data_IF_571875300967
#
_entry.id   IF_571875300967
#
_cell.length_a   1.000
_cell.length_b   1.000
_cell.length_c   1.000
_cell.angle_alpha   90.00
_cell.angle_beta   90.00
_cell.angle_gamma   90.00
#
_symmetry.space_group_name_H-M   'P 1'
#
loop_
_entity.id
_entity.type
_entity.pdbx_description
1 polymer ?
#
# COMPACT_ATOMS: atom_id res chain seq x y z
N UNK A 1 -28.41 -25.78 -17.47
CA UNK A 1 -28.46 -25.77 -16.24
C UNK A 1 -29.02 -24.20 -15.49
N UNK A 2 -28.98 -24.17 -14.51
CA UNK A 2 -29.15 -22.39 -13.74
C UNK A 2 -27.73 -22.91 -12.63
N UNK A 3 -26.92 -21.46 -12.86
CA UNK A 3 -25.53 -21.64 -12.47
C UNK A 3 -25.50 -20.33 -11.91
N UNK A 4 -25.34 -20.44 -9.77
CA UNK A 4 -25.03 -19.05 -9.38
C UNK A 4 -23.07 -19.15 -9.73
N UNK A 5 -22.93 -17.74 -10.19
CA UNK A 5 -21.55 -18.07 -10.77
C UNK A 5 -21.05 -16.31 -9.57
N UNK A 6 -20.32 -16.65 -9.04
CA UNK A 6 -19.00 -16.05 -7.79
C UNK A 6 -18.45 -15.65 -8.37
N UNK A 7 -18.28 -13.59 -8.77
CA UNK A 7 -16.71 -13.60 -9.43
C UNK A 7 -16.03 -12.81 -8.31
N UNK A 8 -14.40 -12.70 -8.63
CA UNK A 8 -13.38 -11.87 -8.13
C UNK A 8 -13.78 -10.54 -7.82
N UNK A 9 -13.97 -9.56 -6.80
CA UNK A 9 -13.71 -8.21 -6.83
C UNK A 9 -12.16 -7.80 -7.43
N UNK A 10 -12.88 -6.62 -8.25
CA UNK A 10 -11.70 -6.01 -9.26
C UNK A 10 -10.34 -4.92 -7.92
N UNK A 11 -11.27 -4.58 -6.60
CA UNK A 11 -10.59 -3.74 -5.81
C UNK A 11 -9.17 -4.67 -5.24
N UNK A 12 -9.15 -5.67 -5.21
CA UNK A 12 -7.57 -6.36 -5.00
C UNK A 12 -6.53 -5.98 -5.74
N UNK A 13 -6.96 -5.81 -7.30
CA UNK A 13 -5.84 -5.18 -7.94
C UNK A 13 -5.94 -3.88 -8.14
N UNK A 14 -6.73 -3.46 -7.67
CA UNK A 14 -6.67 -1.51 -7.46
C UNK A 14 -5.88 -1.50 -6.49
N UNK A 15 -5.85 -1.86 -5.59
CA UNK A 15 -5.02 -1.68 -3.86
C UNK A 15 -3.38 -2.48 -4.58
N UNK A 16 -3.51 -3.17 -5.09
CA UNK A 16 -1.83 -3.35 -5.54
C UNK A 16 -1.50 -2.78 -5.87
N UNK A 17 -2.07 -2.07 -7.54
CA UNK A 17 -1.84 -0.47 -8.52
C UNK A 17 -1.14 0.10 -7.12
N UNK A 18 -2.38 0.67 -6.43
CA UNK A 18 -2.51 1.81 -5.61
C UNK A 18 -1.42 1.55 -4.31
N UNK A 19 -1.16 0.46 -4.37
CA UNK A 19 0.42 0.55 -3.67
C UNK A 19 1.67 0.44 -4.11
N UNK A 20 1.39 -0.06 -5.45
CA UNK A 20 3.22 -0.01 -5.84
C UNK A 20 3.49 1.17 -6.77
N UNK A 21 2.51 1.97 -7.08
CA UNK A 21 2.85 3.13 -7.88
C UNK A 21 3.65 4.22 -7.07
N UNK A 22 3.73 4.47 -5.55
CA UNK A 22 4.36 5.63 -5.37
C UNK A 22 5.73 4.97 -4.90
N UNK A 23 6.04 3.67 -4.54
CA UNK A 23 7.55 2.88 -4.78
C UNK A 23 8.22 2.99 -6.61
N UNK A 24 7.32 2.87 -7.73
CA UNK A 24 7.49 2.86 -8.86
C UNK A 24 8.14 4.61 -9.02
N UNK A 25 7.72 5.57 -8.59
CA UNK A 25 7.74 6.32 -8.99
C UNK A 25 8.69 7.12 -7.87
N UNK A 26 9.20 6.58 -6.91
CA UNK A 26 10.08 6.93 -6.22
C UNK A 26 11.47 6.69 -6.89
N UNK A 27 11.37 5.67 -7.22
CA UNK A 27 12.62 4.15 -7.40
C UNK A 27 12.76 5.06 -8.82
N UNK A 28 11.93 5.76 -9.60
CA UNK A 28 12.25 6.33 -10.95
C UNK A 28 13.01 7.65 -10.67
N UNK A 29 12.55 8.40 -9.86
CA UNK A 29 13.14 9.81 -9.63
C UNK A 29 14.58 9.70 -8.74
N UNK A 30 14.78 8.15 -8.48
CA UNK A 30 16.12 7.46 -7.40
C UNK A 30 17.17 7.32 -9.02
N UNK A 31 16.39 6.66 -9.94
CA UNK A 31 17.18 6.57 -10.90
C UNK A 31 17.79 7.62 -11.83
N UNK A 32 16.49 8.80 -11.97
CA UNK A 32 16.82 10.13 -12.38
C UNK A 32 17.89 11.06 -12.04
N UNK A 33 17.83 11.02 -10.73
CA UNK A 33 18.75 11.75 -9.94
C UNK A 33 20.03 11.43 -9.42
N UNK A 34 20.50 10.04 -9.17
CA UNK A 34 21.33 9.87 -8.38
C UNK A 34 22.16 9.40 -9.40
N UNK A 35 23.84 9.50 -9.63
CA UNK A 35 25.09 9.24 -10.46
C UNK A 35 24.59 7.28 -10.62
N UNK A 36 25.02 6.47 -11.35
CA UNK A 36 25.33 5.29 -11.78
C UNK A 36 26.04 4.55 -10.78
N UNK A 37 25.75 3.67 -9.89
CA UNK A 37 26.81 2.75 -9.03
C UNK A 37 26.40 3.66 -7.47
N UNK A 38 25.86 4.45 -7.00
CA UNK A 38 25.48 4.58 -6.02
C UNK A 38 24.30 3.84 -5.20
N UNK A 39 24.24 3.82 -4.17
CA UNK A 39 23.06 3.30 -3.31
C UNK A 39 21.91 3.34 -3.85
N UNK A 40 21.76 4.84 -3.96
CA UNK A 40 20.32 4.99 -3.90
C UNK A 40 19.96 5.33 -5.69
N UNK A 41 20.79 4.51 -7.07
CA UNK A 41 20.98 4.56 -7.74
C UNK A 41 19.86 2.63 -8.08
N UNK A 42 20.82 2.00 -7.48
CA UNK A 42 21.04 0.73 -7.23
C UNK A 42 19.06 0.36 -6.77
N UNK A 43 19.13 1.45 -5.50
CA UNK A 43 17.42 0.97 -5.03
C UNK A 43 16.65 1.50 -5.57
N UNK A 44 17.12 2.80 -6.41
CA UNK A 44 15.75 2.92 -7.75
C UNK A 44 15.39 1.85 -8.58
N UNK A 45 16.35 1.36 -8.82
CA UNK A 45 16.30 -0.01 -9.85
C UNK A 45 15.65 -1.18 -9.49
N UNK A 46 16.02 -1.58 -8.10
CA UNK A 46 15.14 -2.60 -7.02
C UNK A 46 13.77 -2.08 -6.90
N UNK A 47 13.63 -0.90 -6.33
CA UNK A 47 12.21 -0.15 -6.18
C UNK A 47 11.27 -0.18 -7.82
N UNK A 48 11.78 0.06 -8.69
CA UNK A 48 11.08 -0.08 -10.17
C UNK A 48 11.14 -1.40 -10.70
N UNK A 49 11.87 -2.26 -10.59
CA UNK A 49 12.05 -4.02 -11.05
C UNK A 49 11.04 -4.46 -10.47
N UNK A 50 11.06 -4.37 -9.08
CA UNK A 50 10.33 -5.17 -7.63
C UNK A 50 9.01 -4.82 -7.47
N UNK A 51 8.64 -3.65 -7.29
CA UNK A 51 6.94 -3.07 -7.39
C UNK A 51 6.64 -2.92 -8.76
N UNK A 52 7.36 -2.66 -10.02
CA UNK A 52 7.17 -2.62 -11.09
C UNK A 52 6.31 -3.65 -11.46
N UNK A 53 6.22 -5.20 -11.50
CA UNK A 53 5.73 -6.24 -11.22
C UNK A 53 4.53 -6.43 -10.79
N UNK A 54 4.39 -5.47 -9.27
CA UNK A 54 2.74 -5.13 -8.90
C UNK A 54 1.88 -4.53 -9.60
N UNK A 55 2.58 -3.51 -10.95
CA UNK A 55 1.33 -2.89 -12.00
C UNK A 55 0.71 -4.23 -12.89
N UNK A 56 1.33 -4.87 -13.60
CA UNK A 56 0.53 -6.18 -14.94
C UNK A 56 0.29 -7.19 -13.82
N UNK A 57 0.11 -7.56 -12.40
CA UNK A 57 0.16 -8.62 -11.70
C UNK A 57 -1.56 -7.61 -11.24
N UNK A 58 -1.70 -6.97 -10.77
CA UNK A 58 -2.69 -5.59 -10.43
C UNK A 58 -3.57 -5.81 -11.91
N UNK A 59 -3.40 -5.52 -12.89
CA UNK A 59 -3.80 -5.51 -14.39
C UNK A 59 -4.72 -6.45 -14.50
N UNK A 60 -3.63 -7.81 -14.45
CA UNK A 60 -4.12 -9.01 -14.39
C UNK A 60 -5.36 -9.28 -13.81
N UNK A 61 -4.94 -8.98 -12.48
CA UNK A 61 -6.27 -9.47 -11.31
C UNK A 61 -7.24 -8.23 -12.17
N UNK A 62 -7.57 -7.15 -12.41
CA UNK A 62 -8.58 -6.68 -12.44
C UNK A 62 -9.29 -6.98 -13.92
N UNK A 63 -8.12 -7.44 -14.55
CA UNK A 63 -9.32 -8.31 -16.20
C UNK A 63 -9.43 -9.74 -15.73
N UNK A 64 -9.59 -10.43 -14.67
CA UNK A 64 -9.01 -11.79 -14.82
C UNK A 64 -10.91 -12.02 -14.72
N UNK A 65 -12.34 -11.50 -15.18
CA UNK A 65 -13.43 -11.89 -15.31
C UNK A 65 -14.38 -13.30 -15.35
N UNK A 66 -12.90 -14.05 -14.53
CA UNK A 66 -13.30 -15.59 -14.92
C UNK A 66 -14.00 -15.65 -13.21
N UNK A 67 -15.21 -16.94 -13.36
CA UNK A 67 -15.56 -16.76 -11.97
C UNK A 67 -15.02 -17.86 -11.44
N UNK A 68 -14.85 -17.46 -9.57
CA UNK A 68 -14.20 -18.07 -8.65
C UNK A 68 -14.75 -19.50 -8.48
N UNK A 69 -15.74 -19.34 -7.89
CA UNK A 69 -17.11 -20.31 -7.33
C UNK A 69 -17.80 -20.28 -8.73
N UNK A 70 -17.93 -21.49 -9.02
CA UNK A 70 -19.39 -21.88 -9.34
C UNK A 70 -20.35 -23.07 -8.61
N UNK A 71 -21.88 -22.68 -8.69
CA UNK A 71 -22.70 -23.50 -7.32
C UNK A 71 -23.66 -23.57 -9.10
N UNK A 72 -24.43 -25.08 -9.05
CA UNK A 72 -24.88 -26.00 -9.72
C UNK A 72 -25.88 -26.82 -9.28
N UNK A 73 -26.59 -27.38 -9.48
CA UNK A 73 -27.78 -28.60 -9.36
C UNK A 73 -26.82 -29.90 -8.89
N UNK A 74 -25.27 -30.00 -9.27
CA UNK A 74 -24.95 -31.40 -9.49
C UNK A 74 -23.75 -31.11 -8.06
N UNK A 75 -23.31 -29.73 -8.27
CA UNK A 75 -22.01 -29.22 -7.13
C UNK A 75 -21.56 -27.60 -7.20
N UNK A 76 -20.50 -28.03 -6.51
CA UNK A 76 -19.95 -26.90 -5.87
C UNK A 76 -18.48 -27.10 -6.78
N UNK A 77 -17.87 -25.52 -7.48
CA UNK A 77 -16.44 -25.66 -8.20
C UNK A 77 -16.01 -24.73 -7.73
N UNK A 78 -14.37 -24.63 -6.86
CA UNK A 78 -13.65 -23.29 -7.03
C UNK A 78 -12.60 -23.53 -7.73
N UNK A 79 -12.10 -22.80 -8.57
CA UNK A 79 -11.13 -22.47 -9.37
C UNK A 79 -9.95 -22.48 -8.69
N UNK A 80 -9.86 -22.09 -7.69
CA UNK A 80 -8.46 -21.91 -6.68
C UNK A 80 -8.48 -23.22 -5.37
N UNK A 81 -9.35 -23.97 -5.48
CA UNK A 81 -8.56 -25.37 -4.71
C UNK A 81 -8.26 -26.69 -5.65
N UNK A 82 -7.86 -26.29 -6.75
CA UNK A 82 -7.68 -27.07 -7.77
C UNK A 82 -7.98 -28.47 -7.51
N UNK A 83 -9.23 -29.18 -7.21
CA UNK A 83 -10.06 -30.14 -7.35
C UNK A 83 -11.19 -29.83 -8.04
N UNK A 84 -12.35 -31.01 -8.37
CA UNK A 84 -13.10 -31.47 -9.30
C UNK A 84 -13.88 -30.77 -8.45
N UNK A 85 -15.28 -30.45 -9.15
CA UNK A 85 -16.68 -30.39 -9.02
C UNK A 85 -17.14 -31.14 -7.37
N UNK A 86 -17.02 -30.77 -6.25
CA UNK A 86 -17.88 -31.60 -5.44
C UNK A 86 -19.23 -31.74 -4.99
N UNK A 87 -19.83 -32.84 -5.38
CA UNK A 87 -20.68 -33.06 -5.67
C UNK A 87 -21.47 -32.68 -4.42
N UNK A 88 -22.93 -32.54 -4.44
CA UNK A 88 -23.75 -32.22 -3.04
C UNK A 88 -23.91 -33.31 -2.21
N UNK A 89 -24.31 -34.79 -2.56
CA UNK A 89 -24.22 -35.85 -1.97
C UNK A 89 -23.07 -36.04 -0.89
N UNK A 90 -21.81 -35.38 -1.57
CA UNK A 90 -20.05 -36.04 -0.75
C UNK A 90 -19.98 -34.57 0.49
N UNK A 91 -21.04 -33.57 0.84
CA UNK A 91 -21.03 -33.04 1.54
C UNK A 91 -21.57 -33.17 3.00
N UNK A 92 -21.02 -33.31 3.52
CA UNK A 92 -21.48 -33.91 4.83
C UNK A 92 -22.15 -32.53 5.67
N UNK A 93 -21.26 -31.43 5.78
CA UNK A 93 -22.00 -29.87 6.43
C UNK A 93 -20.42 -29.16 6.28
N UNK A 94 -20.93 -27.57 6.04
CA UNK A 94 -19.90 -26.26 5.71
C UNK A 94 -20.15 -26.01 7.05
N UNK A 95 -18.77 -25.21 7.60
CA UNK A 95 -18.98 -23.36 8.85
C UNK A 95 -18.21 -22.37 8.24
N UNK A 96 -18.29 -21.55 8.71
CA UNK A 96 -17.18 -20.89 8.10
C UNK A 96 -15.89 -20.23 9.26
N UNK A 97 -15.21 -20.03 8.95
CA UNK A 97 -14.19 -19.77 9.70
C UNK A 97 -13.36 -18.76 9.21
N UNK A 98 -12.21 -18.24 9.87
CA UNK A 98 -11.10 -16.68 9.92
C UNK A 98 -9.98 -17.60 10.34
N UNK A 99 -9.38 -17.45 9.08
CA UNK A 99 -8.13 -17.71 9.07
C UNK A 99 -7.25 -16.05 9.17
N UNK A 100 -6.99 -15.20 9.61
CA UNK A 100 -6.15 -14.27 9.60
C UNK A 100 -7.00 -13.01 9.04
N UNK A 101 -7.35 -13.15 9.55
CA UNK A 101 -9.07 -11.85 8.67
C UNK A 101 -9.37 -12.25 7.47
N UNK A 102 -8.52 -13.59 6.90
CA UNK A 102 -9.08 -13.67 5.56
C UNK A 102 -10.82 -14.83 6.26
N UNK A 103 -12.01 -14.69 5.36
CA UNK A 103 -12.84 -15.33 5.34
C UNK A 103 -13.13 -16.44 4.64
N UNK A 104 -13.26 -17.86 5.15
CA UNK A 104 -13.69 -18.76 4.30
C UNK A 104 -14.92 -19.65 4.53
N UNK A 105 -15.02 -20.59 3.73
CA UNK A 105 -16.22 -21.64 4.15
C UNK A 105 -15.30 -22.75 3.82
N UNK A 106 -15.45 -23.45 4.81
CA UNK A 106 -14.97 -25.01 5.62
C UNK A 106 -15.88 -25.90 5.19
N UNK A 107 -15.34 -26.84 4.19
CA UNK A 107 -16.51 -28.02 3.56
C UNK A 107 -15.77 -29.00 4.50
N UNK A 108 -16.87 -29.79 4.88
CA UNK A 108 -16.66 -31.49 5.52
C UNK A 108 -17.41 -32.71 4.24
N UNK A 109 -16.14 -32.86 3.53
CA UNK A 109 -16.56 -33.75 2.29
C UNK A 109 -16.63 -35.54 3.35
N UNK A 110 -17.42 -36.18 2.51
CA UNK A 110 -17.37 -37.36 3.01
C UNK A 110 -16.19 -38.40 2.52
N UNK A 111 -15.78 -39.91 2.84
CA UNK A 111 -14.98 -40.54 2.25
C UNK A 111 -14.99 -41.42 0.92
N UNK A 112 -15.93 -40.55 -0.21
CA UNK A 112 -16.02 -40.51 -1.26
C UNK A 112 -15.82 -40.01 -2.58
N UNK A 113 -15.39 -38.35 -1.20
CA UNK A 113 -14.84 -37.68 -2.06
C UNK A 113 -13.08 -38.17 -2.14
N UNK A 114 -12.51 -37.87 -3.80
CA UNK A 114 -10.62 -37.90 -3.43
C UNK A 114 -10.08 -36.53 -3.95
N UNK A 115 -9.37 -36.30 -3.13
CA UNK A 115 -8.60 -35.36 -3.24
C UNK A 115 -7.63 -35.87 -4.45
N UNK A 116 -7.64 -34.94 -5.32
CA UNK A 116 -6.41 -34.63 -6.77
C UNK A 116 -5.09 -34.38 -5.89
N UNK A 117 -5.06 -33.70 -4.59
CA UNK A 117 -3.79 -33.22 -4.72
C UNK A 117 -3.32 -33.64 -2.93
N UNK A 118 -1.99 -35.03 -2.38
CA UNK A 118 -2.12 -34.65 -1.07
C UNK A 118 -1.44 -33.79 -0.58
N UNK A 119 -1.99 -33.30 0.76
CA UNK A 119 -1.92 -32.05 1.07
C UNK A 119 -0.21 -32.66 2.07
N UNK A 120 0.72 -31.83 1.99
CA UNK A 120 2.03 -31.51 2.89
C UNK A 120 1.20 -32.00 4.04
N UNK A 121 1.76 -33.01 4.76
CA UNK A 121 1.91 -32.95 6.14
C UNK A 121 1.67 -32.36 7.30
N UNK A 122 2.79 -31.21 7.19
CA UNK A 122 3.14 -30.19 8.34
C UNK A 122 1.96 -29.13 7.75
N UNK A 123 1.29 -29.13 6.64
CA UNK A 123 -0.05 -28.52 6.19
C UNK A 123 -1.07 -28.81 7.09
N UNK A 124 -1.33 -30.26 7.09
CA UNK A 124 -2.38 -30.85 7.38
C UNK A 124 -2.33 -30.51 9.14
N UNK A 125 -0.99 -30.80 9.62
CA UNK A 125 -1.48 -30.26 11.15
C UNK A 125 -1.77 -29.30 11.74
N UNK A 126 -1.23 -27.65 10.92
CA UNK A 126 -2.11 -26.72 10.82
C UNK A 126 -2.95 -26.56 10.63
N UNK A 127 -3.54 -27.27 9.26
CA UNK A 127 -5.01 -26.75 9.48
C UNK A 127 -6.03 -27.86 10.64
N UNK A 128 -5.31 -28.79 11.26
CA UNK A 128 -6.15 -29.12 11.86
C UNK A 128 -6.15 -28.74 13.18
N UNK A 129 -4.87 -27.89 13.94
CA UNK A 129 -5.07 -26.71 14.83
C UNK A 129 -6.02 -25.67 14.80
N UNK A 130 -6.13 -25.19 13.44
CA UNK A 130 -6.35 -24.23 13.28
C UNK A 130 -8.12 -24.28 12.85
N UNK A 131 -8.47 -25.43 12.74
CA UNK A 131 -9.96 -25.65 12.72
C UNK A 131 -10.28 -25.80 11.18
N UNK A 132 -9.16 -25.59 10.40
CA UNK A 132 -9.57 -25.82 8.61
C UNK A 132 -9.85 -27.54 8.41
N UNK A 133 -10.38 -27.51 7.03
CA UNK A 133 -10.80 -28.74 6.54
C UNK A 133 -9.41 -28.78 5.14
N UNK A 134 -9.83 -29.94 4.56
CA UNK A 134 -8.87 -29.74 3.38
C UNK A 134 -9.14 -28.99 2.11
N UNK A 135 -10.83 -28.58 2.35
CA UNK A 135 -11.66 -28.21 1.61
C UNK A 135 -11.90 -26.41 2.25
N UNK A 136 -11.43 -25.76 1.65
CA UNK A 136 -11.73 -24.20 2.04
C UNK A 136 -11.94 -23.58 1.27
N UNK A 137 -13.26 -23.00 0.85
CA UNK A 137 -13.76 -21.54 0.05
C UNK A 137 -12.88 -20.91 0.54
N UNK A 138 -11.98 -19.92 -0.18
CA UNK A 138 -11.52 -18.55 0.13
C UNK A 138 -12.42 -17.45 -0.57
N UNK A 139 -13.37 -16.35 0.78
CA UNK A 139 -14.06 -15.74 0.19
C UNK A 139 -13.28 -14.31 0.41
N UNK A 140 -12.07 -14.18 0.66
CA UNK A 140 -11.43 -12.54 0.47
C UNK A 140 -11.00 -12.29 -0.70
N UNK A 141 -11.66 -12.60 -1.71
CA UNK A 141 -11.75 -11.73 -2.81
C UNK A 141 -13.40 -12.11 -3.75
N UNK A 142 -14.14 -12.48 -3.03
CA UNK A 142 -15.45 -12.52 -3.64
C UNK A 142 -16.49 -12.03 -2.62
N UNK A 143 -17.16 -11.08 -3.21
CA UNK A 143 -18.38 -10.23 -2.76
C UNK A 143 -19.18 -11.16 -2.43
N UNK A 144 -19.24 -11.79 -1.46
CA UNK A 144 -20.44 -12.53 -0.59
C UNK A 144 -20.15 -12.28 0.88
N UNK A 145 -21.66 -12.33 1.52
CA UNK A 145 -21.29 -12.50 2.91
C UNK A 145 -21.05 -14.25 3.26
N UNK A 146 -20.14 -14.39 4.10
CA UNK A 146 -19.64 -15.82 4.57
C UNK A 146 -20.87 -16.49 4.80
N UNK A 147 -21.60 -16.19 6.26
CA UNK A 147 -22.71 -17.06 6.37
C UNK A 147 -23.92 -16.76 5.75
N UNK A 148 -24.24 -16.37 4.76
CA UNK A 148 -25.23 -16.52 3.62
C UNK A 148 -24.89 -17.50 2.85
N UNK A 149 -23.32 -17.34 2.25
CA UNK A 149 -23.21 -18.47 1.34
C UNK A 149 -22.81 -20.45 2.27
N UNK A 150 -22.54 -20.16 3.78
CA UNK A 150 -22.86 -21.49 4.82
C UNK A 150 -24.16 -22.02 4.24
N UNK A 151 -24.80 -20.93 4.59
CA UNK A 151 -26.04 -21.18 4.70
C UNK A 151 -27.30 -22.08 3.44
N UNK A 152 -26.25 -21.83 2.12
CA UNK A 152 -27.09 -22.01 0.86
C UNK A 152 -26.44 -23.22 0.62
N UNK A 153 -24.92 -23.73 1.14
CA UNK A 153 -24.33 -24.95 0.97
C UNK A 153 -24.51 -26.06 1.56
N UNK A 154 -25.12 -25.53 2.72
CA UNK A 154 -25.29 -26.69 3.92
C UNK A 154 -27.45 -26.65 3.73
N UNK A 155 -27.92 -25.92 3.05
CA UNK A 155 -29.65 -25.88 2.24
C UNK A 155 -29.28 -27.00 0.94
N UNK A 156 -28.28 -26.88 0.19
CA UNK A 156 -28.45 -27.21 -1.06
C UNK A 156 -27.62 -29.35 -1.05
N UNK A 157 -26.82 -28.75 0.21
CA UNK A 157 -26.31 -30.36 0.17
C UNK A 157 -27.36 -31.15 1.26
N UNK A 158 -28.54 -30.62 1.87
CA UNK A 158 -29.34 -32.19 2.54
C UNK A 158 -30.35 -32.02 1.42
N UNK A 159 -30.74 -31.50 0.21
CA UNK A 159 -31.83 -30.65 -0.32
C UNK A 159 -31.77 -31.93 -1.56
N UNK A 160 -32.69 -32.17 -2.20
CA UNK A 160 -32.53 -33.16 -3.41
C UNK A 160 -32.93 -32.31 -4.69
N UNK A 161 -32.32 -33.19 -5.68
CA UNK A 161 -32.00 -32.60 -7.22
C UNK A 161 -32.96 -31.05 -7.45
N UNK A 162 -34.29 -31.43 -7.59
CA UNK A 162 -35.34 -30.61 -8.27
C UNK A 162 -35.87 -29.51 -7.31
N UNK A 163 -35.56 -29.94 -5.84
CA UNK A 163 -35.48 -28.81 -4.96
C UNK A 163 -33.93 -27.33 -5.07
N UNK A 164 -33.20 -28.33 -5.03
CA UNK A 164 -31.79 -27.32 -5.33
C UNK A 164 -31.71 -26.66 -6.57
N UNK A 165 -31.87 -26.56 -7.43
CA UNK A 165 -32.79 -26.21 -8.71
C UNK A 165 -33.55 -25.04 -8.33
N UNK A 166 -34.70 -25.48 -7.12
CA UNK A 166 -35.61 -23.57 -7.35
C UNK A 166 -34.93 -22.80 -6.35
N UNK A 167 -34.20 -23.60 -5.19
CA UNK A 167 -33.04 -22.49 -4.24
C UNK A 167 -31.76 -21.62 -4.81
N UNK A 168 -31.29 -22.68 -5.99
CA UNK A 168 -30.11 -21.84 -6.95
C UNK A 168 -30.99 -20.54 -7.59
N UNK A 169 -32.29 -20.81 -7.96
CA UNK A 169 -33.19 -19.89 -8.81
C UNK A 169 -33.79 -18.63 -7.78
N UNK A 170 -34.03 -18.94 -6.89
CA UNK A 170 -34.56 -17.81 -5.58
C UNK A 170 -33.31 -17.21 -5.03
N UNK A 171 -31.98 -18.05 -5.39
CA UNK A 171 -31.21 -17.16 -4.48
C UNK A 171 -30.59 -16.10 -5.45
N UNK A 172 -30.47 -14.45 -4.14
CA UNK A 172 -30.43 -13.37 -5.17
C UNK A 172 -28.91 -13.24 -3.94
N UNK A 173 -27.41 -12.90 -4.53
CA UNK A 173 -26.11 -12.56 -3.99
C UNK A 173 -26.30 -11.22 -3.81
N UNK A 174 -26.54 -11.16 -2.07
CA UNK A 174 -26.54 -10.03 -1.49
C UNK A 174 -24.82 -9.59 -1.77
N UNK A 175 -24.55 -8.56 -2.81
CA UNK A 175 -23.09 -8.06 -2.74
C UNK A 175 -23.18 -7.48 -1.60
N UNK A 176 -22.23 -7.50 -0.79
CA UNK A 176 -21.14 -6.45 0.63
C UNK A 176 -20.86 -5.50 -0.75
N UNK A 177 -22.02 -4.26 -0.27
CA UNK A 177 -21.35 -2.94 -0.46
C UNK A 177 -19.91 -2.66 -0.32
N UNK A 178 -19.44 -2.18 -1.26
CA UNK A 178 -18.21 -0.78 -0.15
C UNK A 178 -18.50 0.48 0.23
N UNK A 179 -19.20 -0.26 1.95
CA UNK A 179 -19.34 0.99 2.57
C UNK A 179 -18.97 2.21 2.25
N UNK A 180 -19.53 3.25 2.58
CA UNK A 180 -19.38 4.60 2.55
C UNK A 180 -18.59 4.78 3.65
N UNK A 181 -18.77 4.11 4.76
CA UNK A 181 -17.58 3.65 5.80
C UNK A 181 -16.44 3.56 5.41
N UNK A 182 -16.06 2.84 4.74
CA UNK A 182 -14.70 2.21 4.18
C UNK A 182 -14.12 3.33 3.61
N UNK A 183 -14.86 4.75 2.60
CA UNK A 183 -14.54 5.40 2.03
C UNK A 183 -13.90 6.48 3.44
N UNK A 184 -14.81 6.62 3.44
CA UNK A 184 -14.57 7.62 5.13
C UNK A 184 -13.43 7.22 6.23
N UNK A 185 -13.32 5.88 6.37
CA UNK A 185 -11.97 5.42 7.46
C UNK A 185 -11.01 5.68 6.54
N UNK A 186 -10.77 5.42 5.01
CA UNK A 186 -9.47 5.84 4.02
C UNK A 186 -9.24 7.60 4.16
N UNK A 187 -10.38 8.24 3.92
CA UNK A 187 -10.22 9.61 4.29
C UNK A 187 -9.14 10.04 5.54
N UNK A 188 -9.95 9.62 6.76
CA UNK A 188 -9.81 9.86 8.10
C UNK A 188 -7.86 9.50 8.00
N UNK A 189 -7.91 7.89 7.50
CA UNK A 189 -6.00 7.55 7.61
C UNK A 189 -5.63 8.09 7.04
N UNK A 190 -6.18 9.12 5.68
CA UNK A 190 -5.00 9.82 4.97
C UNK A 190 -4.80 11.09 6.04
N UNK A 191 -6.04 11.86 6.51
CA UNK A 191 -6.09 12.94 7.01
C UNK A 191 -5.13 12.49 8.64
N UNK A 192 -5.00 11.35 8.77
CA UNK A 192 -4.27 11.46 10.37
C UNK A 192 -2.75 10.99 9.63
N UNK A 193 -2.41 10.70 8.84
CA UNK A 193 -1.00 10.80 8.43
C UNK A 193 -0.39 11.92 7.62
N UNK A 194 -1.25 13.19 7.23
CA UNK A 194 -0.44 14.20 7.11
C UNK A 194 -0.17 15.18 8.51
N UNK A 195 -1.62 14.77 9.19
CA UNK A 195 -1.74 15.31 10.62
C UNK A 195 0.22 14.86 11.13
N UNK A 196 0.22 13.61 11.33
CA UNK A 196 1.23 13.22 11.52
C UNK A 196 2.74 13.20 11.10
N UNK A 197 2.43 13.73 9.82
CA UNK A 197 4.01 14.21 9.00
C UNK A 197 4.03 16.16 9.54
N UNK A 198 2.95 16.84 9.76
CA UNK A 198 3.28 17.99 9.90
C UNK A 198 3.69 17.66 11.23
N UNK A 199 3.48 16.84 12.11
CA UNK A 199 3.51 17.27 13.98
C UNK A 199 5.39 16.42 13.54
N UNK A 200 5.73 15.90 12.76
CA UNK A 200 7.18 15.05 12.86
C UNK A 200 7.91 16.25 11.66
N UNK A 201 7.46 17.19 11.23
CA UNK A 201 8.14 18.32 10.73
C UNK A 201 8.62 19.21 11.42
N UNK A 202 7.86 19.89 12.81
CA UNK A 202 8.04 20.37 13.94
C UNK A 202 9.31 20.37 14.57
N UNK A 203 10.26 19.34 14.61
CA UNK A 203 11.57 18.75 14.95
C UNK A 203 11.33 17.47 15.65
N UNK A 204 13.27 17.19 15.64
CA UNK A 204 13.62 15.44 15.69
C UNK A 204 13.20 15.07 16.80
N UNK A 205 12.75 15.67 18.28
CA UNK A 205 11.96 15.20 19.05
C UNK A 205 10.69 14.88 19.16
N UNK A 206 9.86 15.12 17.97
CA UNK A 206 8.48 14.95 17.68
C UNK A 206 8.43 13.71 16.41
N UNK A 207 9.75 13.59 15.47
CA UNK A 207 10.03 12.49 14.88
C UNK A 207 10.50 11.08 15.72
N UNK A 208 11.59 10.70 16.74
CA UNK A 208 12.16 9.88 17.79
C UNK A 208 11.01 9.20 18.49
N UNK A 209 9.79 10.82 18.89
CA UNK A 209 8.80 10.41 19.69
C UNK A 209 8.02 9.23 18.77
N UNK A 210 7.68 9.39 17.60
CA UNK A 210 6.57 8.42 16.61
C UNK A 210 7.68 7.60 16.87
N UNK A 211 8.92 7.38 16.08
CA UNK A 211 9.51 6.06 15.70
C UNK A 211 9.43 5.01 16.89
N UNK A 212 9.76 5.81 18.27
CA UNK A 212 9.96 5.52 19.62
C UNK A 212 8.27 4.14 19.65
N UNK A 213 6.97 4.97 19.29
CA UNK A 213 5.89 4.61 19.74
C UNK A 213 5.65 3.62 18.42
N UNK A 214 5.89 3.67 17.35
CA UNK A 214 5.78 2.73 15.95
C UNK A 214 6.72 1.44 16.52
N UNK A 215 7.81 1.62 16.86
CA UNK A 215 8.45 0.29 17.65
C UNK A 215 7.85 -0.33 18.37
N UNK A 216 7.64 0.07 19.41
CA UNK A 216 7.07 -0.50 20.75
C UNK A 216 5.42 -0.94 20.07
N UNK A 217 4.65 -0.36 19.11
CA UNK A 217 3.94 -0.98 18.92
C UNK A 217 3.45 -2.21 18.11
N UNK A 218 5.16 -2.19 16.72
CA UNK A 218 5.48 -3.25 16.26
C UNK A 218 5.20 -4.08 17.11
N UNK A 219 6.60 -4.39 18.08
CA UNK A 219 6.76 -5.29 19.35
C UNK A 219 5.55 -6.41 19.93
N UNK A 220 4.60 -4.94 19.99
CA UNK A 220 3.22 -5.93 20.41
C UNK A 220 2.53 -6.19 19.51
N UNK A 221 2.70 -5.57 18.06
CA UNK A 221 1.35 -6.52 17.18
C UNK A 221 2.14 -7.48 17.07
N UNK A 222 3.82 -8.30 17.26
CA UNK A 222 4.23 -9.25 16.53
C UNK A 222 4.32 -10.13 17.74
N UNK A 223 4.29 -9.93 18.99
CA UNK A 223 4.68 -11.08 20.06
C UNK A 223 3.86 -11.09 20.87
N UNK A 224 2.54 -10.40 20.71
CA UNK A 224 1.61 -10.89 21.81
C UNK A 224 1.16 -11.97 22.04
N UNK A 225 1.88 -12.58 23.43
CA UNK A 225 2.00 -14.04 23.10
C UNK A 225 0.31 -14.13 24.12
N UNK A 226 -0.58 -13.01 24.36
CA UNK A 226 -0.96 -13.28 25.45
C UNK A 226 -3.03 -13.43 25.28
N UNK A 227 -3.42 -13.36 24.08
CA UNK A 227 -4.13 -12.86 23.63
C UNK A 227 -5.57 -13.66 22.47
N UNK A 228 -6.24 -13.70 21.94
CA UNK A 228 -7.13 -13.95 21.25
C UNK A 228 -7.06 -13.31 20.10
N UNK A 229 -7.30 -13.58 18.46
CA UNK A 229 -6.83 -12.57 17.77
C UNK A 229 -7.49 -11.56 17.39
N UNK A 230 -8.96 -11.63 18.23
CA UNK A 230 -9.78 -10.25 18.41
C UNK A 230 -9.40 -9.37 19.32
N UNK A 231 -8.48 -8.97 20.06
CA UNK A 231 -7.70 -8.32 20.78
C UNK A 231 -7.73 -6.90 19.94
N UNK A 232 -8.64 -6.11 21.10
CA UNK A 232 -8.51 -4.70 20.58
C UNK A 232 -7.33 -4.40 20.57
N UNK A 233 -6.26 -4.09 21.45
CA UNK A 233 -4.96 -3.82 21.89
C UNK A 233 -3.92 -4.15 20.41
N UNK A 234 -3.95 -5.69 19.63
CA UNK A 234 -3.33 -6.07 18.66
C UNK A 234 -3.62 -5.26 17.63
N UNK A 235 -5.12 -4.99 17.13
CA UNK A 235 -5.49 -4.31 15.90
C UNK A 235 -5.49 -2.74 16.10
N UNK A 236 -4.85 -1.86 17.38
CA UNK A 236 -4.11 -0.85 17.32
C UNK A 236 -2.64 -0.94 17.41
N UNK A 237 -2.06 -1.95 17.93
CA UNK A 237 -0.76 -1.93 17.96
C UNK A 237 -0.46 -1.93 16.15
N UNK A 238 -0.94 -3.02 15.70
CA UNK A 238 -0.62 -2.91 14.23
C UNK A 238 -1.11 -1.79 13.47
N UNK A 239 -2.39 -0.88 13.81
CA UNK A 239 -2.23 0.29 13.21
C UNK A 239 -1.24 1.52 13.47
N UNK A 240 -0.92 1.29 14.50
CA UNK A 240 0.17 2.31 15.10
C UNK A 240 1.60 2.49 14.30
N UNK A 241 1.85 1.00 14.09
CA UNK A 241 3.17 0.51 13.52
C UNK A 241 2.99 0.71 12.31
N UNK A 242 1.73 0.82 11.45
CA UNK A 242 1.36 1.39 9.98
C UNK A 242 1.85 2.55 9.39
N UNK A 243 0.98 3.14 11.01
CA UNK A 243 0.95 4.47 10.21
C UNK A 243 2.82 5.66 10.93
N UNK A 244 3.47 5.05 11.78
CA UNK A 244 4.51 5.23 12.23
C UNK A 244 5.66 5.10 11.20
N UNK A 245 5.34 3.68 10.10
CA UNK A 245 5.99 3.24 8.99
C UNK A 245 5.43 4.61 8.15
N UNK A 246 4.93 4.39 7.60
CA UNK A 246 3.91 5.67 6.38
C UNK A 246 4.45 7.06 6.84
N UNK A 247 4.53 7.41 7.80
CA UNK A 247 4.99 9.07 8.69
C UNK A 247 6.80 8.92 8.53
N UNK A 248 7.38 7.62 8.55
CA UNK A 248 8.69 7.67 8.09
C UNK A 248 8.99 8.04 7.07
N UNK A 249 8.01 7.17 6.10
CA UNK A 249 8.42 7.03 4.51
C UNK A 249 8.32 8.44 3.99
N UNK A 250 6.92 9.16 4.29
CA UNK A 250 6.56 10.36 3.84
C UNK A 250 7.97 10.98 4.09
N UNK A 251 8.18 11.45 5.58
CA UNK A 251 9.19 12.24 6.54
C UNK A 251 10.11 12.11 5.43
N UNK A 252 11.15 11.43 5.48
CA UNK A 252 12.45 10.82 4.34
C UNK A 252 11.98 11.45 2.72
N UNK A 253 10.90 10.75 2.18
CA UNK A 253 10.32 11.37 1.21
C UNK A 253 10.42 13.17 1.28
N UNK A 254 9.72 13.84 2.06
CA UNK A 254 9.94 15.12 2.11
C UNK A 254 11.13 15.92 2.47
N UNK A 255 12.11 15.69 3.37
CA UNK A 255 13.38 16.26 3.29
C UNK A 255 14.23 16.06 1.89
N UNK A 256 13.97 14.65 1.40
CA UNK A 256 14.71 14.21 -0.41
C UNK A 256 14.17 15.44 -1.36
N UNK A 257 12.64 15.66 -1.17
CA UNK A 257 12.29 16.23 -2.36
C UNK A 257 13.01 17.90 -2.02
N UNK A 258 12.60 18.28 -0.40
CA UNK A 258 12.90 19.50 -0.30
C UNK A 258 14.49 19.75 -0.88
N UNK A 259 15.71 18.74 -0.15
CA UNK A 259 16.58 19.56 -0.53
C UNK A 259 17.16 19.23 -1.89
N UNK A 260 16.11 18.23 -2.68
CA UNK A 260 16.63 18.23 -4.44
C UNK A 260 16.27 20.19 -4.83
N UNK A 261 14.73 20.26 -4.17
CA UNK A 261 14.71 21.83 -5.18
C UNK A 261 15.34 22.73 -4.89
N UNK A 262 15.45 23.04 -3.38
CA UNK A 262 16.32 23.93 -2.60
C UNK A 262 18.04 23.73 -3.36
N UNK A 263 18.62 22.42 -3.80
CA UNK A 263 19.97 22.75 -4.53
C UNK A 263 19.44 23.10 -5.76
N UNK A 264 18.59 22.93 -6.49
CA UNK A 264 17.80 22.89 -8.02
C UNK A 264 17.85 24.61 -8.11
N UNK A 265 17.52 25.06 -6.95
CA UNK A 265 17.15 26.61 -6.87
C UNK A 265 18.44 27.35 -7.01
N UNK A 266 19.21 26.73 -5.38
CA UNK A 266 20.56 27.23 -5.52
C UNK A 266 21.27 27.39 -6.61
N UNK A 267 21.64 26.35 -7.50
CA UNK A 267 22.47 26.05 -8.46
C UNK A 267 21.86 27.60 -9.74
N UNK A 268 20.73 27.43 -9.67
CA UNK A 268 20.44 28.55 -10.88
C UNK A 268 20.99 29.57 -10.28
N UNK A 269 20.21 30.47 -9.50
CA UNK A 269 20.53 31.67 -8.74
C UNK A 269 22.15 32.11 -8.91
N UNK A 270 22.86 30.88 -8.13
CA UNK A 270 24.51 30.91 -8.06
C UNK A 270 24.82 31.25 -9.69
N UNK A 271 24.27 30.05 -10.96
CA UNK A 271 25.31 30.41 -11.94
C UNK A 271 24.38 31.63 -12.99
N UNK A 272 23.25 32.12 -12.38
CA UNK A 272 23.19 33.69 -12.88
C UNK A 272 23.38 34.94 -12.08
N UNK A 273 23.89 34.80 -10.93
CA UNK A 273 25.25 35.26 -10.02
C UNK A 273 26.37 35.50 -11.25
N UNK A 274 26.76 34.33 -10.87
CA UNK A 274 28.05 34.44 -11.73
C UNK A 274 27.72 34.94 -13.53
N UNK A 275 27.22 34.54 -14.46
CA UNK A 275 26.83 35.10 -15.45
C UNK A 275 26.50 36.45 -15.55
N UNK A 276 25.92 37.39 -14.79
CA UNK A 276 26.15 38.81 -14.13
C UNK A 276 27.33 39.41 -13.84
N UNK A 277 28.24 38.82 -13.18
CA UNK A 277 29.00 39.28 -12.75
C UNK A 277 30.44 39.17 -13.93
N UNK A 278 30.39 38.09 -14.79
CA UNK A 278 30.81 38.37 -15.85
C UNK A 278 30.68 39.22 -17.06
N UNK A 279 29.38 39.78 -17.23
CA UNK A 279 28.68 40.66 -18.21
C UNK A 279 29.13 42.18 -17.58
N UNK A 280 28.53 42.36 -16.06
CA UNK A 280 28.88 43.47 -15.70
C UNK A 280 30.00 44.33 -14.95
N UNK A 281 31.19 42.98 -14.75
CA UNK A 281 32.45 42.99 -13.28
C UNK A 281 31.80 43.38 -12.27
N UNK A 282 30.78 43.12 -11.95
CA UNK A 282 30.48 43.15 -10.63
C UNK A 282 29.16 41.65 -9.96
N UNK A 283 29.23 41.63 -8.93
CA UNK A 283 27.54 40.68 -8.46
C UNK A 283 26.54 41.79 -8.08
N UNK A 284 25.16 41.49 -8.84
CA UNK A 284 24.14 41.51 -8.40
C UNK A 284 23.99 42.18 -7.40
N UNK A 285 23.26 43.16 -6.89
CA UNK A 285 22.84 44.02 -5.45
C UNK A 285 21.72 43.25 -4.98
N UNK A 286 21.23 42.48 -5.49
CA UNK A 286 20.12 41.78 -4.99
C UNK A 286 19.53 40.35 -5.83
N UNK A 287 18.37 39.69 -5.35
CA UNK A 287 17.96 38.57 -6.27
C UNK A 287 16.65 39.27 -7.44
N UNK A 288 16.40 40.44 -6.85
CA UNK A 288 15.36 41.13 -8.33
C UNK A 288 16.16 41.42 -9.33
N UNK A 289 17.66 41.74 -9.07
CA UNK A 289 17.78 42.43 -10.27
C UNK A 289 18.42 41.04 -11.37
N UNK A 290 18.15 39.91 -11.12
CA UNK A 290 18.54 38.44 -11.68
C UNK A 290 17.42 37.99 -11.95
N UNK A 291 17.42 37.72 -13.50
CA UNK A 291 16.21 37.73 -14.16
C UNK A 291 15.58 35.90 -14.14
N UNK A 292 15.39 35.45 -13.33
CA UNK A 292 15.14 33.96 -12.64
C UNK A 292 14.10 33.12 -12.75
N UNK A 293 13.13 34.42 -13.01
CA UNK A 293 11.59 34.17 -12.98
C UNK A 293 10.98 33.17 -14.43
N UNK A 294 11.82 33.40 -15.38
CA UNK A 294 11.33 32.85 -16.51
C UNK A 294 11.96 31.52 -16.60
N UNK A 295 13.02 30.95 -16.00
CA UNK A 295 13.55 29.30 -15.62
C UNK A 295 13.30 28.59 -14.93
N UNK A 296 12.39 28.76 -13.50
CA UNK A 296 11.69 28.30 -12.19
C UNK A 296 10.33 27.95 -12.66
N UNK A 297 10.02 26.54 -12.17
CA UNK A 297 8.65 26.39 -11.79
C UNK A 297 7.99 26.71 -10.63
N UNK A 298 6.73 26.17 -10.25
CA UNK A 298 5.79 27.32 -9.46
C UNK A 298 6.38 26.41 -8.04
N UNK A 299 7.48 25.31 -7.53
CA UNK A 299 7.80 25.23 -6.66
C UNK A 299 9.25 25.80 -6.59
N UNK A 300 9.79 25.87 -7.46
CA UNK A 300 11.15 26.42 -7.41
C UNK A 300 11.20 27.87 -7.19
N UNK A 301 10.10 28.97 -7.61
CA UNK A 301 9.91 30.27 -7.26
C UNK A 301 9.50 30.09 -5.86
N UNK A 302 9.06 29.21 -5.39
CA UNK A 302 8.43 29.25 -4.00
C UNK A 302 9.76 29.19 -3.12
N UNK A 303 10.13 28.62 -2.90
CA UNK A 303 11.86 28.54 -2.52
C UNK A 303 13.08 29.51 -3.33
N UNK A 304 13.00 30.11 -4.26
CA UNK A 304 13.63 31.23 -4.58
C UNK A 304 13.14 32.44 -3.27
N UNK A 305 11.93 32.63 -3.75
CA UNK A 305 11.69 33.67 -2.44
C UNK A 305 12.05 33.53 -1.07
N UNK A 306 12.42 32.55 -0.53
CA UNK A 306 12.41 32.36 0.74
C UNK A 306 14.50 31.97 0.71
N UNK A 307 15.00 32.17 -0.38
CA UNK A 307 16.51 32.36 -0.37
C UNK A 307 16.73 34.12 0.04
N UNK A 308 17.47 33.75 1.28
CA UNK A 308 18.48 35.48 1.38
C UNK A 308 20.22 35.67 0.76
N UNK A 309 19.60 36.27 0.05
CA UNK A 309 20.80 36.92 -0.68
C UNK A 309 21.59 38.46 -0.05
N UNK A 310 22.78 38.00 -0.18
CA UNK A 310 23.91 39.19 0.84
C UNK A 310 25.00 39.24 0.08
N UNK A 311 25.94 40.53 0.08
CA UNK A 311 27.29 40.56 -1.00
C UNK A 311 28.24 40.75 0.43
N UNK A 312 29.46 40.36 0.62
CA UNK A 312 30.12 40.54 1.02
C UNK A 312 31.35 41.68 0.18
N UNK A 313 32.26 41.68 0.60
CA UNK A 313 33.47 42.45 -0.30
C UNK A 313 33.93 41.80 -1.39
N UNK A 314 33.95 41.10 -1.49
CA UNK A 314 34.52 40.10 -2.70
C UNK A 314 33.72 38.78 -3.35
N UNK A 315 32.40 38.50 -2.73
CA UNK A 315 31.43 37.18 -3.23
C UNK A 315 30.23 37.87 -2.80
N UNK A 316 29.29 36.89 -3.39
CA UNK A 316 27.67 36.65 -2.49
C UNK A 316 27.70 35.93 -1.97
N UNK A 317 26.34 35.35 -0.59
CA UNK A 317 26.45 34.50 -0.10
C UNK A 317 24.54 34.51 -0.47
N UNK A 318 24.36 33.12 -0.20
CA UNK A 318 22.99 32.35 -0.44
C UNK A 318 22.65 32.01 0.73
N UNK A 319 21.58 32.69 1.57
CA UNK A 319 20.94 31.64 2.81
C UNK A 319 20.07 30.96 2.64
N UNK A 320 19.53 30.12 3.11
CA UNK A 320 18.40 29.29 3.25
C UNK A 320 17.88 29.07 4.87
N UNK A 321 16.42 29.00 5.35
CA UNK A 321 16.41 28.27 6.87
C UNK A 321 15.43 26.94 6.37
N UNK A 322 15.86 25.99 6.63
CA UNK A 322 15.80 24.15 6.16
C UNK A 322 14.58 24.08 7.06
N UNK A 323 13.84 22.91 6.82
CA UNK A 323 12.96 22.59 7.24
C UNK A 323 12.58 22.83 8.88
N UNK A 324 13.83 22.66 9.84
CA UNK A 324 13.89 22.69 10.91
C UNK A 324 14.21 23.95 11.25
N UNK A 325 13.99 25.00 10.69
CA UNK A 325 14.62 26.66 10.89
C UNK A 325 16.06 26.27 11.34
N UNK A 326 17.00 25.87 10.72
CA UNK A 326 18.22 25.92 10.49
C UNK A 326 19.07 26.86 9.53
N UNK A 327 19.71 27.59 9.67
CA UNK A 327 20.31 28.46 8.49
C UNK A 327 21.13 27.05 8.21
N UNK A 328 21.43 27.50 6.49
CA UNK A 328 22.12 26.80 5.43
C UNK A 328 22.28 27.74 4.84
N UNK A 329 23.90 27.45 4.51
CA UNK A 329 24.47 28.94 3.22
C UNK A 329 24.71 27.91 2.46
N UNK A 330 24.66 28.05 0.87
CA UNK A 330 25.07 27.31 -0.06
C UNK A 330 26.59 27.45 -0.37
N UNK A 331 27.15 26.30 -0.97
CA UNK A 331 28.51 26.18 -1.36
C UNK A 331 28.47 26.24 -3.06
N UNK A 332 28.83 27.55 -3.35
CA UNK A 332 29.11 27.48 -5.03
C UNK A 332 29.35 26.23 -5.89
N UNK A 333 30.73 26.44 -5.29
CA UNK A 333 31.72 25.32 -5.42
C UNK A 333 31.12 23.55 -5.69
N UNK A 334 30.88 23.39 -4.09
CA UNK A 334 30.28 22.30 -4.59
C UNK A 334 28.76 21.89 -4.43
N UNK A 335 28.36 22.89 -5.28
CA UNK A 335 26.38 23.26 -5.31
C UNK A 335 25.34 22.33 -4.43
N UNK A 336 25.74 22.42 -3.05
CA UNK A 336 25.24 21.73 -1.99
C UNK A 336 25.31 23.31 -1.10
N UNK A 337 23.79 22.95 -0.40
CA UNK A 337 23.33 23.69 0.96
C UNK A 337 24.27 23.02 2.25
N UNK A 338 24.95 23.54 2.79
CA UNK A 338 25.78 23.75 4.12
C UNK A 338 25.25 24.24 5.46
#
# INVERSE_FOLDING_TARGET
>A
MKEIKLYKTTAKGLKIIGLTIPFVVIGIWMITQDSPGTINYIMGWFGVCFFGLGIPVGLFQIFDKRPQIIINENGIWDRTTNQDEIKWEQIIVAYPIDIFGQKFVSIVADNTFIFKKKQYKWAAKINKQIGAQQLNLNLGQININVNTLNDLINKLSKSEKEERRNIIQSFKVNKVGSSLLGFQKAILYILSSIGLLMLTLTGLAAFWTIMIAMGVAALIARWYWGSNKDSKVRTYAETIAWFGFINMVLYLFTIKTYDHITESVGQKISTEAENYKNRYSKYPSGLETINIDGDLNLLEKYFANKIEYSLTDTDYELKLFDLFNKERIYDPKLQEWR
#
